data_IF_865742708951
#
_entry.id   IF_865742708951
#
_cell.length_a   1.000
_cell.length_b   1.000
_cell.length_c   1.000
_cell.angle_alpha   90.00
_cell.angle_beta   90.00
_cell.angle_gamma   90.00
#
_symmetry.space_group_name_H-M   'P 1'
#
loop_
_entity.id
_entity.type
_entity.pdbx_description
1 polymer ?
#
# COMPACT_ATOMS: atom_id res chain seq x y z
N UNK A 1 1.77 -10.94 41.19
CA UNK A 1 1.95 -9.60 41.40
C UNK A 1 2.38 -8.81 40.05
N UNK A 2 1.07 -8.41 39.43
CA UNK A 2 1.00 -7.51 38.20
C UNK A 2 1.34 -6.32 38.66
N UNK A 3 3.02 -5.96 37.96
CA UNK A 3 3.71 -4.74 38.61
C UNK A 3 3.08 -3.67 37.75
N UNK A 4 2.85 -2.33 38.90
CA UNK A 4 1.61 -1.29 38.59
C UNK A 4 2.92 -0.16 37.68
N UNK A 5 3.33 -0.85 36.94
CA UNK A 5 4.64 0.39 35.78
C UNK A 5 3.86 0.44 34.92
N UNK A 6 3.06 1.71 34.17
CA UNK A 6 2.14 1.70 33.87
C UNK A 6 2.67 1.75 32.30
N UNK A 7 1.96 0.53 31.22
CA UNK A 7 1.80 -0.13 30.15
C UNK A 7 1.98 1.33 29.35
N UNK A 8 3.19 1.05 28.90
CA UNK A 8 3.88 2.32 27.46
C UNK A 8 2.42 2.25 26.66
N UNK A 9 1.93 3.31 26.36
CA UNK A 9 1.29 3.78 25.17
C UNK A 9 1.92 3.53 23.89
N UNK A 10 1.16 3.42 22.86
CA UNK A 10 1.86 3.06 21.19
C UNK A 10 2.12 4.78 21.02
N UNK A 11 1.96 5.95 21.86
CA UNK A 11 2.65 7.31 21.51
C UNK A 11 3.44 7.17 22.25
N UNK A 12 3.70 6.86 23.44
CA UNK A 12 4.86 6.83 24.25
C UNK A 12 5.76 6.09 23.58
N UNK A 13 5.75 4.76 23.32
CA UNK A 13 6.42 3.82 22.34
C UNK A 13 7.18 4.62 21.19
N UNK A 14 6.27 4.89 20.48
CA UNK A 14 6.80 5.86 19.00
C UNK A 14 7.47 6.74 19.61
N UNK A 15 7.66 7.45 20.47
CA UNK A 15 8.03 9.08 20.76
C UNK A 15 9.65 8.44 21.41
N UNK A 16 9.75 6.96 22.16
CA UNK A 16 10.81 6.64 22.46
C UNK A 16 11.79 5.93 21.34
N UNK A 17 11.06 5.19 20.21
CA UNK A 17 12.06 4.89 19.36
C UNK A 17 12.61 5.85 18.09
N UNK A 18 11.12 7.00 18.03
CA UNK A 18 12.49 8.10 17.21
C UNK A 18 13.60 8.56 18.19
N UNK A 19 13.34 9.05 19.63
CA UNK A 19 14.56 9.50 20.22
C UNK A 19 15.79 8.26 20.41
N UNK A 20 15.35 7.18 20.03
CA UNK A 20 17.03 5.82 19.61
C UNK A 20 17.27 6.46 18.64
N UNK A 21 16.71 6.83 17.80
CA UNK A 21 17.22 7.24 16.43
C UNK A 21 17.97 8.78 16.32
N UNK A 22 17.66 9.74 17.13
CA UNK A 22 17.49 11.06 17.48
C UNK A 22 19.17 11.02 18.46
N UNK A 23 19.18 10.28 19.21
CA UNK A 23 20.16 9.76 20.21
C UNK A 23 20.59 8.51 20.08
N UNK A 24 21.94 8.60 19.68
CA UNK A 24 22.69 7.31 19.61
C UNK A 24 22.97 6.86 20.89
N UNK A 25 23.85 5.32 20.88
CA UNK A 25 24.62 4.90 22.13
C UNK A 25 25.25 5.34 22.26
N UNK A 26 26.37 6.16 21.59
CA UNK A 26 27.38 7.14 22.28
C UNK A 26 26.93 8.82 22.81
N UNK A 27 25.88 8.48 22.67
CA UNK A 27 25.05 10.26 23.51
C UNK A 27 25.17 9.92 24.47
N UNK A 28 26.29 11.48 25.39
CA UNK A 28 26.07 11.47 26.99
C UNK A 28 24.74 11.74 27.29
N UNK A 29 23.94 11.55 28.66
CA UNK A 29 22.91 11.50 28.94
C UNK A 29 21.71 11.55 28.15
N UNK A 30 21.83 10.10 27.09
CA UNK A 30 20.73 9.64 26.45
C UNK A 30 19.43 9.56 26.66
N UNK A 31 19.51 8.94 27.84
CA UNK A 31 17.95 8.48 28.67
C UNK A 31 17.43 9.66 28.89
N UNK A 32 18.01 10.52 29.93
CA UNK A 32 17.75 11.94 29.94
C UNK A 32 16.89 12.69 29.34
N UNK A 33 17.45 12.74 27.47
CA UNK A 33 16.97 13.39 26.53
C UNK A 33 16.12 12.95 25.93
N UNK A 34 15.70 11.51 26.06
CA UNK A 34 14.50 11.00 25.40
C UNK A 34 13.55 10.92 26.39
N UNK A 35 13.78 10.68 28.20
CA UNK A 35 12.86 11.04 28.62
C UNK A 35 12.31 12.63 28.93
N UNK A 36 13.34 13.44 28.64
CA UNK A 36 12.54 15.09 28.14
C UNK A 36 11.60 15.08 26.84
N UNK A 37 11.82 14.66 25.68
CA UNK A 37 11.13 14.56 25.05
C UNK A 37 9.64 13.44 25.35
N UNK A 38 9.77 12.69 26.20
CA UNK A 38 8.48 11.66 26.35
C UNK A 38 7.67 12.65 27.46
N UNK A 39 8.02 13.06 28.22
CA UNK A 39 7.51 14.17 29.34
C UNK A 39 6.97 13.76 30.34
N UNK A 40 6.41 12.49 30.25
CA UNK A 40 5.89 11.19 31.41
C UNK A 40 6.88 10.47 31.96
N UNK A 41 7.76 10.26 31.32
CA UNK A 41 9.12 8.77 31.66
C UNK A 41 10.17 9.20 32.38
N UNK A 42 10.08 9.15 33.06
CA UNK A 42 11.88 9.08 33.67
C UNK A 42 13.20 8.58 32.91
N UNK A 43 14.11 8.76 33.03
CA UNK A 43 15.35 8.39 32.42
C UNK A 43 15.81 6.47 32.72
N UNK A 44 15.52 6.91 34.06
CA UNK A 44 15.43 5.03 34.36
C UNK A 44 14.63 4.45 33.94
N UNK A 45 13.34 4.96 33.89
CA UNK A 45 12.13 3.68 32.98
C UNK A 45 12.67 3.62 31.27
N UNK A 46 13.10 4.64 30.81
CA UNK A 46 13.38 4.56 29.25
C UNK A 46 14.26 3.48 28.93
N UNK A 47 15.48 3.59 30.58
CA UNK A 47 16.99 2.99 30.30
C UNK A 47 15.98 1.30 30.20
N UNK A 48 14.99 0.99 31.07
CA UNK A 48 14.74 0.24 31.48
C UNK A 48 13.46 -0.69 30.15
N UNK A 49 13.02 0.15 29.68
CA UNK A 49 12.42 -0.51 28.39
C UNK A 49 12.84 -0.63 27.25
N UNK A 50 14.13 0.25 26.93
CA UNK A 50 15.63 -0.32 26.47
C UNK A 50 15.72 -1.45 26.61
N UNK A 51 16.17 -1.87 27.67
CA UNK A 51 16.71 -3.14 28.27
C UNK A 51 15.52 -4.39 28.13
N UNK A 52 14.74 -4.55 28.48
CA UNK A 52 13.18 -5.08 27.53
C UNK A 52 13.61 -5.46 26.25
N UNK A 53 12.80 -4.43 25.53
CA UNK A 53 13.35 -4.19 24.24
C UNK A 53 14.50 -4.93 23.59
N UNK A 54 15.82 -5.00 24.28
CA UNK A 54 17.17 -5.42 23.53
C UNK A 54 17.27 -7.30 24.25
N UNK A 55 16.38 -7.42 25.08
CA UNK A 55 16.36 -9.00 25.51
C UNK A 55 15.24 -9.83 25.03
N UNK A 56 13.87 -9.05 24.21
CA UNK A 56 12.78 -9.81 23.28
C UNK A 56 13.43 -9.65 22.09
N UNK A 57 14.49 -9.05 21.46
CA UNK A 57 14.96 -8.89 20.43
C UNK A 57 16.34 -10.06 20.11
N UNK A 58 16.79 -10.22 21.24
CA UNK A 58 17.77 -11.32 21.65
C UNK A 58 17.11 -12.69 21.23
N UNK A 59 16.27 -12.75 22.23
CA UNK A 59 14.95 -14.07 22.21
C UNK A 59 14.64 -14.35 20.44
N UNK A 60 13.93 -13.15 20.06
CA UNK A 60 13.73 -13.32 18.59
C UNK A 60 14.78 -14.11 17.99
N UNK A 61 15.75 -13.34 17.69
CA UNK A 61 17.31 -13.77 16.97
C UNK A 61 17.48 -15.08 17.41
N UNK A 62 17.43 -15.40 18.34
CA UNK A 62 17.68 -17.08 18.69
C UNK A 62 16.42 -17.53 18.69
N UNK A 63 15.75 -17.49 17.96
CA UNK A 63 14.27 -18.11 18.14
C UNK A 63 14.30 -18.81 19.42
N UNK A 64 14.03 -18.20 20.47
CA UNK A 64 12.98 -18.48 22.06
C UNK A 64 12.09 -18.26 22.05
N UNK A 65 11.46 -16.90 20.93
CA UNK A 65 9.85 -16.83 21.19
C UNK A 65 9.49 -17.64 20.00
N UNK A 66 7.69 -17.91 20.33
CA UNK A 66 7.01 -18.53 19.55
C UNK A 66 6.63 -17.59 18.96
N UNK A 67 6.78 -17.39 17.85
CA UNK A 67 6.33 -16.33 16.77
C UNK A 67 4.54 -16.25 16.69
N UNK A 68 4.09 -14.84 17.23
CA UNK A 68 2.57 -14.37 17.56
C UNK A 68 2.07 -15.38 16.35
N UNK A 69 1.12 -15.90 16.29
CA UNK A 69 -0.05 -16.58 14.97
C UNK A 69 -0.49 -15.08 14.55
N UNK A 70 0.45 -15.06 13.62
CA UNK A 70 -0.07 -14.15 12.82
C UNK A 70 -1.03 -14.75 12.01
N UNK A 71 -2.50 -14.60 12.21
CA UNK A 71 -3.46 -15.03 11.75
C UNK A 71 -3.37 -14.31 10.35
N UNK A 72 -3.19 -15.62 9.32
CA UNK A 72 -3.04 -15.78 7.99
C UNK A 72 -3.82 -14.11 7.41
N UNK A 73 -3.25 -13.24 7.37
CA UNK A 73 -3.27 -12.11 6.49
C UNK A 73 -4.68 -12.81 5.46
N UNK A 74 -5.98 -12.58 5.53
CA UNK A 74 -6.93 -13.27 4.75
C UNK A 74 -6.74 -13.55 3.38
N UNK A 75 -5.97 -14.74 2.90
CA UNK A 75 -5.15 -15.02 1.44
C UNK A 75 -6.18 -13.97 0.73
N UNK A 76 -5.57 -13.04 -0.22
CA UNK A 76 -6.28 -12.26 -0.77
C UNK A 76 -7.11 -13.50 -2.32
N UNK A 77 -8.19 -12.94 -1.94
CA UNK A 77 -9.38 -13.91 -2.19
C UNK A 77 -9.38 -13.88 -3.65
N UNK A 78 -8.14 -15.42 -3.95
CA UNK A 78 -7.41 -15.47 -5.38
C UNK A 78 -8.36 -14.62 -6.08
N UNK A 79 -7.59 -13.53 -7.19
CA UNK A 79 -8.07 -12.25 -7.40
C UNK A 79 -9.19 -13.34 -8.58
N UNK A 80 -10.51 -13.23 -8.39
CA UNK A 80 -11.57 -13.71 -9.11
C UNK A 80 -11.62 -13.37 -10.50
N UNK A 81 -10.75 -13.90 -11.40
CA UNK A 81 -10.59 -13.48 -12.87
C UNK A 81 -11.69 -13.15 -13.17
N UNK A 82 -11.60 -11.24 -13.11
CA UNK A 82 -12.67 -10.31 -13.47
C UNK A 82 -12.91 -10.83 -14.82
N UNK A 83 -14.76 -11.28 -15.27
CA UNK A 83 -14.75 -11.46 -16.65
C UNK A 83 -14.40 -10.71 -17.88
N UNK A 84 -13.81 -11.41 -18.91
CA UNK A 84 -13.07 -10.60 -19.94
C UNK A 84 -14.01 -9.55 -20.22
N UNK A 85 -13.87 -8.62 -21.17
CA UNK A 85 -14.49 -7.57 -22.19
C UNK A 85 -15.09 -8.50 -23.14
N UNK A 86 -16.70 -8.91 -22.89
CA UNK A 86 -17.02 -9.01 -24.36
C UNK A 86 -17.30 -8.13 -25.29
N UNK A 87 -16.63 -8.51 -26.81
CA UNK A 87 -17.03 -7.58 -28.00
C UNK A 87 -18.54 -6.47 -28.03
N UNK A 88 -19.51 -7.22 -27.64
CA UNK A 88 -20.87 -6.54 -26.81
C UNK A 88 -20.61 -5.50 -25.98
N UNK A 89 -20.04 -5.82 -24.74
CA UNK A 89 -19.52 -4.93 -23.61
C UNK A 89 -18.99 -3.98 -24.49
N UNK A 90 -17.67 -4.37 -25.07
CA UNK A 90 -17.29 -3.01 -25.71
C UNK A 90 -17.84 -2.16 -26.57
N UNK A 91 -18.79 -2.58 -27.52
CA UNK A 91 -19.77 -1.88 -28.34
C UNK A 91 -20.58 -0.64 -27.48
N UNK A 92 -21.09 -1.65 -26.75
CA UNK A 92 -21.71 -0.57 -25.83
C UNK A 92 -21.38 0.61 -25.05
N UNK A 93 -19.65 0.11 -24.33
CA UNK A 93 -18.75 1.27 -24.41
C UNK A 93 -18.34 2.35 -24.99
N UNK A 94 -17.72 1.68 -26.26
CA UNK A 94 -17.83 2.84 -27.80
C UNK A 94 -19.08 3.97 -27.65
N UNK A 95 -20.49 3.31 -27.68
CA UNK A 95 -21.89 3.85 -27.67
C UNK A 95 -21.95 4.57 -26.60
N UNK A 96 -21.62 4.68 -25.09
CA UNK A 96 -21.07 5.27 -24.23
C UNK A 96 -20.50 6.39 -23.94
N UNK A 97 -19.32 5.95 -24.44
CA UNK A 97 -18.51 7.10 -25.32
C UNK A 97 -18.87 8.14 -26.02
N UNK A 98 -19.65 7.78 -27.32
CA UNK A 98 -19.83 8.63 -27.67
C UNK A 98 -20.94 9.85 -27.14
N UNK A 99 -22.15 9.10 -26.51
CA UNK A 99 -23.00 9.62 -25.91
C UNK A 99 -22.39 10.43 -24.62
N UNK A 100 -21.89 9.83 -23.61
CA UNK A 100 -21.73 10.68 -22.65
C UNK A 100 -20.08 11.39 -22.78
N UNK A 101 -19.10 10.99 -23.44
CA UNK A 101 -17.65 11.56 -23.58
C UNK A 101 -16.79 11.03 -22.77
N UNK A 102 -15.50 11.04 -22.92
CA UNK A 102 -14.63 10.62 -22.56
C UNK A 102 -14.33 11.00 -20.51
N UNK A 103 -14.67 10.57 -19.68
CA UNK A 103 -14.26 10.73 -18.30
C UNK A 103 -15.65 10.68 -17.36
N UNK A 104 -17.07 10.86 -17.96
CA UNK A 104 -18.22 10.10 -17.50
C UNK A 104 -18.17 8.54 -17.41
N UNK A 105 -17.66 7.93 -16.71
CA UNK A 105 -17.08 6.48 -16.46
C UNK A 105 -18.62 5.83 -15.67
N UNK A 106 -19.16 6.77 -15.25
CA UNK A 106 -20.33 6.68 -13.63
C UNK A 106 -21.58 6.55 -14.75
N UNK A 107 -21.37 7.32 -15.64
CA UNK A 107 -23.13 7.27 -17.16
C UNK A 107 -22.40 6.49 -17.41
N UNK A 108 -21.74 5.56 -18.09
CA UNK A 108 -21.30 5.20 -19.11
C UNK A 108 -21.53 3.38 -18.82
N UNK A 109 -21.11 3.67 -17.12
CA UNK A 109 -21.31 2.35 -16.50
C UNK A 109 -23.16 1.88 -16.06
N UNK A 110 -23.49 3.20 -15.85
CA UNK A 110 -25.13 3.22 -15.25
C UNK A 110 -25.94 2.99 -16.38
N UNK A 111 -25.78 3.80 -17.57
CA UNK A 111 -26.64 3.70 -18.59
C UNK A 111 -26.49 2.82 -20.27
N UNK A 112 -24.92 2.69 -20.52
CA UNK A 112 -24.80 1.76 -21.63
C UNK A 112 -23.78 0.39 -21.00
N UNK A 113 -23.31 -0.01 -19.93
CA UNK A 113 -22.36 -1.02 -19.78
C UNK A 113 -22.52 -1.19 -18.63
N UNK A 114 -24.25 -1.60 -18.26
CA UNK A 114 -24.69 -2.07 -17.14
C UNK A 114 -24.16 -3.25 -16.45
N UNK A 115 -23.74 -4.24 -16.87
CA UNK A 115 -22.36 -5.17 -16.51
C UNK A 115 -21.35 -5.21 -15.84
N UNK A 116 -20.28 -3.38 -15.95
CA UNK A 116 -19.72 -3.52 -15.94
C UNK A 116 -19.60 -2.46 -14.77
N UNK A 117 -18.78 -2.03 -13.82
CA UNK A 117 -18.76 -1.43 -12.90
C UNK A 117 -18.00 -0.13 -13.16
N UNK A 118 -18.56 1.29 -12.89
CA UNK A 118 -17.92 2.75 -13.08
C UNK A 118 -15.76 2.54 -13.25
N UNK A 119 -15.50 1.92 -12.44
CA UNK A 119 -13.93 1.51 -12.29
C UNK A 119 -13.69 0.64 -13.28
N UNK A 120 -14.43 -0.60 -12.97
CA UNK A 120 -13.87 -1.45 -14.69
C UNK A 120 -14.00 -0.67 -15.98
N UNK A 121 -15.13 0.25 -16.01
CA UNK A 121 -15.31 1.21 -17.62
C UNK A 121 -14.04 1.69 -17.49
N UNK A 122 -13.63 2.55 -16.31
CA UNK A 122 -12.56 3.41 -16.19
C UNK A 122 -10.91 2.28 -16.67
N UNK A 123 -10.92 1.55 -15.96
CA UNK A 123 -9.87 0.30 -16.20
C UNK A 123 -9.53 0.45 -18.00
N UNK A 124 -10.57 0.03 -18.55
CA UNK A 124 -10.78 -0.56 -19.62
C UNK A 124 -10.77 0.63 -20.84
N UNK A 125 -11.31 1.53 -20.46
CA UNK A 125 -10.77 3.01 -21.04
C UNK A 125 -9.37 3.54 -21.14
N UNK A 126 -8.74 3.03 -20.38
CA UNK A 126 -7.34 3.28 -20.23
C UNK A 126 -6.59 2.30 -20.71
N UNK A 127 -7.27 1.37 -20.95
CA UNK A 127 -6.44 0.03 -21.90
C UNK A 127 -6.54 0.42 -23.30
N UNK A 128 -8.05 0.55 -23.59
CA UNK A 128 -8.09 1.18 -24.73
C UNK A 128 -7.26 2.08 -25.40
N UNK A 129 -7.41 3.53 -24.97
CA UNK A 129 -6.73 4.35 -25.28
C UNK A 129 -5.08 4.44 -25.80
N UNK A 130 -4.52 3.88 -24.60
CA UNK A 130 -3.08 3.01 -24.68
C UNK A 130 -3.17 2.23 -25.86
N UNK A 131 -3.69 1.05 -26.13
CA UNK A 131 -3.70 0.31 -27.46
C UNK A 131 -3.75 1.46 -28.69
N UNK A 132 -4.83 2.09 -28.79
CA UNK A 132 -4.98 3.36 -29.67
C UNK A 132 -4.19 3.94 -29.90
N UNK A 133 -3.37 4.77 -29.23
CA UNK A 133 -1.60 5.54 -29.48
C UNK A 133 -0.91 4.55 -29.22
N UNK A 134 -0.47 3.04 -29.33
CA UNK A 134 0.48 2.36 -29.57
C UNK A 134 -0.07 2.34 -31.03
N UNK A 135 -1.08 1.42 -31.41
CA UNK A 135 -1.39 1.63 -32.94
C UNK A 135 -1.59 2.78 -34.13
N UNK A 136 -1.32 3.75 -33.03
CA UNK A 136 -1.28 4.99 -34.14
C UNK A 136 0.56 5.42 -34.19
N UNK A 137 1.17 4.89 -33.07
CA UNK A 137 2.70 5.15 -33.19
C UNK A 137 3.46 3.54 -34.15
N UNK A 138 2.63 2.74 -34.12
CA UNK A 138 2.64 2.07 -35.11
C UNK A 138 2.60 1.97 -36.83
N UNK A 139 1.55 2.97 -36.47
CA UNK A 139 0.99 2.59 -38.19
C UNK A 139 2.25 4.18 -38.17
N UNK A 140 2.61 5.32 -38.01
CA UNK A 140 3.58 6.25 -38.18
C UNK A 140 5.04 5.55 -38.57
N UNK A 141 5.09 4.66 -37.73
CA UNK A 141 6.75 3.95 -37.72
C UNK A 141 6.92 2.67 -38.91
N UNK A 142 5.75 2.97 -39.56
CA UNK A 142 6.08 1.49 -40.97
C UNK A 142 7.25 1.99 -42.05
N UNK A 143 7.64 1.41 -42.62
CA UNK A 143 8.99 1.50 -42.46
C UNK A 143 9.21 1.29 -44.14
N UNK A 144 9.98 2.19 -44.94
CA UNK A 144 10.61 2.32 -46.32
C UNK A 144 10.89 0.96 -46.76
N UNK A 145 11.17 0.03 -46.02
CA UNK A 145 11.21 -1.04 -46.86
C UNK A 145 9.74 -2.23 -46.96
N UNK A 146 8.73 -2.11 -46.70
CA UNK A 146 7.38 -2.40 -47.37
C UNK A 146 6.92 -2.55 -48.67
N UNK A 147 7.65 -1.70 -49.53
CA UNK A 147 7.35 -1.49 -51.05
C UNK A 147 8.35 -2.64 -52.06
N UNK A 148 7.94 -4.05 -52.78
CA UNK A 148 7.61 -4.47 -52.99
C UNK A 148 7.82 -4.11 -54.68
N UNK A 149 8.74 -4.62 -55.61
CA UNK A 149 8.00 -4.82 -56.90
C UNK A 149 8.46 -6.54 -56.57
#
# INVERSE_FOLDING_TARGET
MDDVRGRWTWQEDKQFENGLVEFPEDCPNRWERIAARLGTRSAAEVEWHYAVLLADVEAIEAGLIEPPEYREAPKQHARKAGRPWTAEEHELFLKGLKQYGKGDWKSISRKAVLTRSPTQVASHAQKYYLRLQKEEEQRKRKSIFDIKP
#
